data_IF_277583041762
#
_entry.id   IF_277583041762
#
_cell.length_a   1.000
_cell.length_b   1.000
_cell.length_c   1.000
_cell.angle_alpha   90.00
_cell.angle_beta   90.00
_cell.angle_gamma   90.00
#
_symmetry.space_group_name_H-M   'P 1'
#
loop_
_entity.id
_entity.type
_entity.pdbx_description
1 polymer ?
#
# COMPACT_ATOMS: atom_id res chain seq x y z
N UNK A 1 37.26 -4.04 -1.98
CA UNK A 1 35.83 -4.39 -1.81
C UNK A 1 35.08 -2.78 -1.94
N UNK A 2 34.08 -2.23 -2.52
CA UNK A 2 33.39 -1.15 -2.35
C UNK A 2 32.23 -1.53 -1.29
N UNK A 3 32.62 -1.52 -0.47
CA UNK A 3 30.97 -1.50 0.74
C UNK A 3 29.83 -0.62 0.16
N UNK A 4 29.94 0.74 -0.13
CA UNK A 4 28.94 1.42 -0.35
C UNK A 4 28.00 0.57 -1.60
N UNK A 5 28.87 0.32 -2.79
CA UNK A 5 28.29 -0.42 -3.94
C UNK A 5 27.64 -1.43 -3.40
N UNK A 6 27.98 -2.55 -2.64
CA UNK A 6 27.55 -3.79 -1.89
C UNK A 6 26.46 -3.17 -1.45
N UNK A 7 26.07 -2.58 -0.49
CA UNK A 7 25.21 -1.99 0.63
C UNK A 7 24.13 -1.57 -0.15
N UNK A 8 24.23 -0.87 -1.10
CA UNK A 8 23.52 -0.77 -2.43
C UNK A 8 22.52 -1.36 -3.11
N UNK A 9 23.00 -2.46 -3.70
CA UNK A 9 22.77 -3.64 -4.46
C UNK A 9 21.90 -4.67 -3.13
N UNK A 10 22.44 -5.15 -2.01
CA UNK A 10 21.76 -5.71 -1.10
C UNK A 10 20.65 -5.18 -0.41
N UNK A 11 20.40 -3.92 -0.59
CA UNK A 11 19.45 -2.89 -0.23
C UNK A 11 18.46 -3.11 -0.61
N UNK A 12 18.63 -2.90 -2.32
CA UNK A 12 17.59 -2.94 -3.65
C UNK A 12 17.43 -4.68 -4.07
N UNK A 13 18.04 -5.47 -3.38
CA UNK A 13 17.78 -6.76 -3.32
C UNK A 13 16.25 -7.41 -2.08
N UNK A 14 16.71 -6.47 -1.04
CA UNK A 14 15.60 -7.10 0.22
C UNK A 14 14.35 -5.99 0.07
N UNK A 15 14.44 -4.70 -0.85
CA UNK A 15 13.70 -4.29 -1.30
C UNK A 15 12.72 -4.90 -2.18
N UNK A 16 13.29 -5.49 -3.49
CA UNK A 16 12.59 -6.00 -4.08
C UNK A 16 11.89 -7.24 -3.51
N UNK A 17 12.39 -8.39 -2.58
CA UNK A 17 11.67 -9.50 -2.04
C UNK A 17 10.83 -9.28 -1.52
N UNK A 18 11.24 -8.09 -0.42
CA UNK A 18 9.76 -7.98 0.00
C UNK A 18 8.37 -6.99 -0.32
N UNK A 19 8.94 -6.56 -1.91
CA UNK A 19 7.60 -5.66 -2.36
C UNK A 19 7.17 -7.06 -3.15
N UNK A 20 7.80 -7.54 -3.72
CA UNK A 20 7.44 -9.03 -4.45
C UNK A 20 6.52 -9.69 -3.45
N UNK A 21 7.35 -10.55 -2.28
CA UNK A 21 6.45 -11.10 -1.24
C UNK A 21 5.18 -10.23 -1.10
N UNK A 22 5.35 -8.69 -0.98
CA UNK A 22 3.84 -8.27 -0.44
C UNK A 22 2.39 -8.17 -1.39
N UNK A 23 3.15 -8.22 -3.24
CA UNK A 23 1.80 -8.06 -4.14
C UNK A 23 1.90 -9.25 -4.39
N UNK A 24 2.60 -10.52 -4.04
CA UNK A 24 1.92 -12.15 -4.42
C UNK A 24 0.78 -12.22 -3.25
N UNK A 25 0.98 -11.48 -1.97
CA UNK A 25 -0.19 -12.10 -0.91
C UNK A 25 -0.99 -11.19 -0.59
N UNK A 26 -0.69 -9.98 -1.40
CA UNK A 26 -1.83 -9.12 -0.80
C UNK A 26 -3.47 -9.41 -0.88
N UNK A 27 -4.32 -9.08 -0.51
CA UNK A 27 -5.37 -9.68 0.05
C UNK A 27 -6.08 -8.43 -0.81
N UNK A 28 -7.00 -8.89 -2.32
CA UNK A 28 -7.86 -8.10 -3.06
C UNK A 28 -8.70 -6.68 -2.86
N UNK A 29 -9.47 -7.37 -1.29
CA UNK A 29 -10.41 -7.15 -1.00
C UNK A 29 -10.42 -6.39 0.69
N UNK A 30 -11.54 -6.25 1.44
CA UNK A 30 -11.36 -5.46 2.67
C UNK A 30 -10.92 -6.88 3.74
N UNK A 31 -9.43 -6.63 3.79
CA UNK A 31 -9.30 -7.42 5.52
C UNK A 31 -9.20 -7.47 6.48
N UNK A 32 -8.94 -8.15 7.66
CA UNK A 32 -9.05 -7.51 9.15
C UNK A 32 -8.59 -6.73 9.68
N UNK A 33 -9.40 -6.05 10.42
CA UNK A 33 -9.10 -4.96 11.28
C UNK A 33 -9.09 -3.38 11.22
N UNK A 34 -8.06 -3.06 10.28
CA UNK A 34 -7.93 -1.24 10.00
C UNK A 34 -8.45 -1.67 8.41
N UNK A 35 -7.91 -2.09 7.45
CA UNK A 35 -8.26 -2.48 6.02
C UNK A 35 -9.41 -1.68 5.79
N UNK A 36 -10.55 -2.42 6.05
CA UNK A 36 -11.92 -1.67 5.82
C UNK A 36 -12.10 -0.54 5.80
N UNK A 37 -11.46 0.51 6.67
CA UNK A 37 -11.62 1.38 7.12
C UNK A 37 -10.73 2.62 6.55
N UNK A 38 -9.37 1.87 6.26
CA UNK A 38 -8.41 2.79 5.33
C UNK A 38 -8.73 2.71 3.66
N UNK A 39 -9.52 1.73 3.56
CA UNK A 39 -10.11 1.48 2.07
C UNK A 39 -11.38 2.46 2.02
N UNK A 40 -12.63 2.53 2.69
CA UNK A 40 -13.59 3.34 2.95
C UNK A 40 -13.24 4.86 3.19
N UNK A 41 -12.43 4.85 3.76
CA UNK A 41 -11.69 6.37 3.90
C UNK A 41 -10.93 7.41 3.18
N UNK A 42 -10.23 6.35 2.90
CA UNK A 42 -9.09 6.70 1.70
C UNK A 42 -10.21 6.97 0.16
N UNK A 43 -10.72 6.20 0.09
CA UNK A 43 -11.51 6.14 -1.14
C UNK A 43 -12.67 7.17 -0.93
N UNK A 44 -12.99 7.70 -0.15
CA UNK A 44 -14.01 8.89 0.26
C UNK A 44 -13.17 10.03 0.73
N UNK A 45 -12.51 9.88 1.05
CA UNK A 45 -11.58 11.33 1.77
C UNK A 45 -12.51 11.52 2.94
N UNK A 46 -12.84 10.41 3.61
CA UNK A 46 -13.84 10.51 5.27
C UNK A 46 -12.37 10.42 6.10
N UNK A 47 -12.74 11.17 7.86
CA UNK A 47 -11.89 10.84 8.97
C UNK A 47 -11.65 9.46 9.42
N UNK A 48 -10.78 9.08 9.36
CA UNK A 48 -10.34 7.67 9.91
C UNK A 48 -10.35 8.45 11.34
N UNK A 49 -10.11 6.85 11.97
CA UNK A 49 -10.20 6.82 13.38
C UNK A 49 -8.59 7.31 14.29
N UNK A 50 -8.72 8.62 14.97
CA UNK A 50 -7.33 8.91 15.46
C UNK A 50 -6.10 8.04 15.93
N UNK A 51 -4.87 7.98 15.92
CA UNK A 51 -4.11 9.20 14.98
C UNK A 51 -4.46 8.65 13.73
N UNK A 52 -5.17 8.91 12.78
CA UNK A 52 -4.95 8.93 11.34
C UNK A 52 -3.96 8.89 10.46
N UNK A 53 -4.31 8.43 9.37
CA UNK A 53 -2.30 8.50 8.55
C UNK A 53 -2.72 9.36 7.57
N UNK A 54 -3.18 10.84 7.18
CA UNK A 54 -3.53 11.81 6.26
C UNK A 54 -2.78 11.51 5.29
N UNK A 55 -1.40 11.54 5.40
CA UNK A 55 -0.66 11.36 4.04
C UNK A 55 -0.67 9.92 3.66
N UNK A 56 -0.83 9.13 4.38
CA UNK A 56 -1.08 7.36 3.27
C UNK A 56 -2.60 7.66 2.82
N UNK A 57 -3.34 7.83 3.47
CA UNK A 57 -5.04 8.07 2.52
C UNK A 57 -4.96 9.00 1.53
N UNK A 58 -4.06 9.76 1.22
CA UNK A 58 -3.92 10.51 0.19
C UNK A 58 -3.04 10.10 -0.98
N UNK A 59 -2.31 9.41 -0.67
CA UNK A 59 -1.68 8.50 -1.95
C UNK A 59 -2.83 7.24 -2.00
N UNK A 60 -3.05 6.79 -0.90
CA UNK A 60 -4.28 5.22 -1.41
C UNK A 60 -5.05 5.90 -2.08
N UNK A 61 -5.69 7.15 -2.13
CA UNK A 61 -6.70 8.02 -2.75
C UNK A 61 -5.98 8.20 -4.34
N UNK A 62 -4.81 8.52 -4.63
CA UNK A 62 -4.31 9.20 -6.18
C UNK A 62 -4.56 7.32 -6.37
N UNK A 63 -4.37 6.44 -5.62
CA UNK A 63 -3.57 5.14 -5.92
C UNK A 63 -5.28 4.70 -6.63
N UNK A 64 -6.16 4.91 -5.84
CA UNK A 64 -7.62 4.24 -5.81
C UNK A 64 -8.33 5.00 -7.53
N UNK A 65 -7.51 6.10 -7.82
CA UNK A 65 -8.19 6.01 -9.35
C UNK A 65 -7.79 5.79 -10.21
N UNK A 66 -6.69 4.38 -10.06
CA UNK A 66 -6.25 3.66 -11.11
C UNK A 66 -7.29 2.48 -11.29
N UNK A 67 -7.90 1.97 -10.37
CA UNK A 67 -8.42 1.36 -10.52
C UNK A 67 -10.08 0.98 -11.57
N UNK A 68 -9.86 -0.54 -12.28
CA UNK A 68 -10.86 -0.29 -13.29
C UNK A 68 -12.32 0.00 -13.14
N UNK A 69 -12.47 -0.50 -11.64
CA UNK A 69 -13.70 -0.57 -11.12
C UNK A 69 -14.04 -0.38 -9.74
N UNK A 70 -14.97 0.08 -9.01
CA UNK A 70 -15.52 -0.44 -7.64
C UNK A 70 -14.89 -1.49 -7.24
N UNK A 71 -14.59 -2.66 -7.61
CA UNK A 71 -14.03 -3.70 -7.45
C UNK A 71 -12.56 -4.03 -6.98
N UNK A 72 -11.97 -3.24 -7.68
CA UNK A 72 -10.63 -3.40 -7.79
C UNK A 72 -10.12 -2.30 -6.64
N UNK A 73 -10.82 -1.12 -6.61
CA UNK A 73 -10.49 -0.18 -5.49
C UNK A 73 -9.47 -0.38 -4.07
N UNK A 74 -9.99 -1.57 -3.84
CA UNK A 74 -9.80 -2.21 -2.13
C UNK A 74 -8.44 -3.07 -2.66
N UNK A 75 -8.05 -3.68 -3.85
CA UNK A 75 -6.34 -4.05 -4.10
C UNK A 75 -5.71 -2.57 -4.52
N UNK A 76 -6.14 -1.51 -5.22
CA UNK A 76 -5.70 -0.96 -5.76
C UNK A 76 -5.25 0.55 -4.21
N UNK A 77 -5.53 0.24 -2.89
CA UNK A 77 -5.34 0.89 -2.11
C UNK A 77 -4.39 -0.23 -1.10
N UNK A 78 -4.70 -1.20 -0.74
CA UNK A 78 -3.87 -2.05 -0.35
C UNK A 78 -2.49 -2.43 -0.55
N UNK A 79 -2.08 -2.41 -2.38
CA UNK A 79 -0.99 -2.01 -2.90
C UNK A 79 0.02 -0.70 -2.61
N UNK A 80 -0.52 0.23 -1.92
CA UNK A 80 0.36 0.94 -1.32
C UNK A 80 1.31 0.48 0.25
N UNK A 81 1.22 -0.41 0.85
CA UNK A 81 1.92 -0.58 1.95
C UNK A 81 3.09 -1.75 1.20
N UNK A 82 3.27 -2.07 -0.08
CA UNK A 82 4.45 -2.41 -0.78
C UNK A 82 5.20 -1.92 -0.61
#
# INVERSE_FOLDING_TARGET
MNYKRINIIFGWLAFSIAAFTYFSTVEPTASFWDCGEFIATSFKLEVGHPPGAPFFMIIARVFSLFAKDAAHVALMINSISA
#
